data_IF_107035614295
#
_entry.id   IF_107035614295
#
_cell.length_a   1.000
_cell.length_b   1.000
_cell.length_c   1.000
_cell.angle_alpha   90.00
_cell.angle_beta   90.00
_cell.angle_gamma   90.00
#
_symmetry.space_group_name_H-M   'P 1'
#
loop_
_entity.id
_entity.type
_entity.pdbx_description
1 polymer ?
#
# COMPACT_ATOMS: atom_id res chain seq x y z
N UNK A 1 1.00 26.32 10.91
CA UNK A 1 1.38 25.38 10.05
C UNK A 1 1.28 25.53 8.63
N UNK A 2 2.41 24.66 7.78
CA UNK A 2 2.83 25.46 6.89
C UNK A 2 2.11 24.44 5.67
N UNK A 3 1.80 25.35 4.50
CA UNK A 3 1.25 24.47 3.25
C UNK A 3 2.24 23.11 2.85
N UNK A 4 3.13 23.17 2.93
CA UNK A 4 4.17 22.04 2.35
C UNK A 4 3.41 20.78 2.65
N UNK A 5 3.41 20.15 4.05
CA UNK A 5 3.13 19.52 4.52
C UNK A 5 2.03 18.82 4.06
N UNK A 6 0.71 20.12 4.11
CA UNK A 6 -1.09 19.61 3.59
C UNK A 6 -0.52 18.72 1.94
N UNK A 7 0.20 19.31 1.09
CA UNK A 7 0.05 19.15 0.00
C UNK A 7 0.93 17.59 0.23
N UNK A 8 1.83 17.03 1.09
CA UNK A 8 2.38 16.01 0.31
C UNK A 8 1.67 15.04 1.22
N UNK A 9 0.79 14.81 2.17
CA UNK A 9 -0.04 14.12 2.94
C UNK A 9 -1.37 13.66 1.56
N UNK A 10 -1.30 15.13 1.14
CA UNK A 10 -3.05 14.89 0.04
C UNK A 10 -2.06 14.04 -1.23
N UNK A 11 -0.59 14.08 -1.87
CA UNK A 11 0.00 13.42 -2.64
C UNK A 11 0.18 12.15 -2.36
N UNK A 12 0.61 11.63 -1.08
CA UNK A 12 0.85 10.34 -0.56
C UNK A 12 -0.46 9.78 -0.18
N UNK A 13 -1.66 10.16 0.17
CA UNK A 13 -2.94 9.47 -0.34
C UNK A 13 -3.52 9.33 -1.41
N UNK A 14 -3.20 10.02 -2.78
CA UNK A 14 -3.67 9.75 -4.25
C UNK A 14 -2.58 8.65 -4.53
N UNK A 15 -1.08 8.50 -4.27
CA UNK A 15 -0.50 7.61 -4.41
C UNK A 15 -0.61 6.00 -3.76
N UNK A 16 -1.14 6.43 -2.51
CA UNK A 16 -1.40 5.31 -1.51
C UNK A 16 -3.25 4.55 -2.12
N UNK A 17 -3.54 5.52 -2.90
CA UNK A 17 -5.01 4.85 -3.72
C UNK A 17 -4.64 4.18 -4.83
N UNK A 18 -3.61 4.66 -5.47
CA UNK A 18 -3.47 4.23 -6.94
C UNK A 18 -2.19 2.90 -6.75
N UNK A 19 -2.07 2.59 -5.73
CA UNK A 19 -1.38 1.60 -6.03
C UNK A 19 -2.45 0.55 -5.04
N UNK A 20 -2.90 1.18 -4.47
CA UNK A 20 -4.21 0.19 -3.80
C UNK A 20 -4.89 -0.25 -4.88
N UNK A 21 -5.08 0.34 -5.75
CA UNK A 21 -6.12 0.01 -6.99
C UNK A 21 -5.25 -1.13 -8.48
N UNK A 22 -3.96 -0.66 -8.39
CA UNK A 22 -3.09 -1.63 -9.21
C UNK A 22 -2.83 -3.31 -8.02
N UNK A 23 -3.02 -2.96 -7.08
CA UNK A 23 -2.39 -4.41 -5.66
C UNK A 23 -3.73 -5.05 -5.99
N UNK A 24 -5.26 -4.61 -5.90
CA UNK A 24 -6.20 -5.39 -6.64
C UNK A 24 -6.68 -5.57 -7.50
N UNK A 25 -6.20 -5.27 -8.61
CA UNK A 25 -5.99 -5.57 -10.22
C UNK A 25 -5.20 -6.64 -10.45
N UNK A 26 -4.01 -7.20 -9.29
CA UNK A 26 -2.95 -8.13 -9.89
C UNK A 26 -3.82 -9.66 -9.59
N UNK A 27 -3.85 -10.21 -10.27
CA UNK A 27 -4.03 -11.74 -10.48
C UNK A 27 -3.85 -12.29 -9.14
N UNK A 28 -4.37 -13.40 -8.39
CA UNK A 28 -4.66 -13.87 -7.25
C UNK A 28 -4.17 -13.08 -5.92
N UNK A 29 -4.41 -11.84 -5.69
CA UNK A 29 -4.56 -11.38 -5.04
C UNK A 29 -6.33 -10.86 -4.69
N UNK A 30 -6.82 -11.11 -3.70
CA UNK A 30 -8.36 -11.22 -3.41
C UNK A 30 -8.88 -10.32 -2.86
N UNK A 31 -7.97 -9.94 -1.34
CA UNK A 31 -8.54 -8.90 -0.60
C UNK A 31 -6.62 -7.80 -0.17
N UNK A 32 -6.99 -7.07 0.07
CA UNK A 32 -6.65 -5.91 0.70
C UNK A 32 -6.60 -6.04 2.05
N UNK A 33 -5.97 -5.46 3.13
CA UNK A 33 -5.67 -5.44 3.87
C UNK A 33 -5.24 -3.85 4.56
N UNK A 34 -5.55 -3.64 5.86
CA UNK A 34 -5.02 -2.20 6.18
C UNK A 34 -3.07 -2.95 6.77
N UNK A 35 -2.34 -2.50 6.23
CA UNK A 35 -0.66 -2.39 6.71
C UNK A 35 -0.59 -2.00 7.99
N UNK A 36 -0.27 -2.84 8.91
CA UNK A 36 -0.24 -2.98 10.61
C UNK A 36 1.40 -1.83 10.50
N UNK A 37 2.03 -1.55 9.76
CA UNK A 37 3.04 -1.74 10.39
C UNK A 37 3.81 -0.21 10.03
N UNK A 38 3.51 0.37 8.59
CA UNK A 38 3.95 1.87 8.46
C UNK A 38 2.73 2.50 8.58
N UNK A 39 1.53 2.05 9.12
CA UNK A 39 0.72 3.07 9.24
C UNK A 39 0.88 3.69 11.23
N UNK A 40 1.57 3.11 12.04
CA UNK A 40 1.98 3.15 13.81
C UNK A 40 3.15 4.60 13.60
N UNK A 41 4.17 4.16 12.28
CA UNK A 41 5.33 4.79 12.05
C UNK A 41 4.78 6.66 11.25
N UNK A 42 3.97 6.58 10.54
CA UNK A 42 3.31 7.38 9.52
C UNK A 42 2.26 7.93 10.17
N UNK A 43 1.34 7.61 11.13
CA UNK A 43 0.83 8.67 11.88
C UNK A 43 1.47 9.18 13.31
N UNK A 44 2.69 9.05 13.20
CA UNK A 44 3.47 10.00 14.49
C UNK A 44 3.32 11.51 14.24
N UNK A 45 3.28 11.58 13.14
CA UNK A 45 3.02 13.13 13.27
C UNK A 45 1.64 13.86 12.40
N UNK A 46 1.45 13.46 11.05
CA UNK A 46 0.47 14.15 10.20
C UNK A 46 -1.04 13.79 9.98
N UNK A 47 -1.46 12.32 10.43
CA UNK A 47 -2.66 12.20 10.12
C UNK A 47 -3.90 12.17 10.96
N UNK A 48 -3.74 11.95 12.24
CA UNK A 48 -4.50 12.38 13.40
C UNK A 48 -4.78 13.59 13.78
N UNK A 49 -3.89 14.49 13.13
CA UNK A 49 -4.09 16.16 13.53
C UNK A 49 -5.45 16.27 12.57
N UNK A 50 -5.56 15.79 11.25
CA UNK A 50 -6.37 15.61 10.18
C UNK A 50 -7.59 15.49 9.78
N UNK A 51 -8.38 14.69 11.11
CA UNK A 51 -9.43 14.55 11.18
C UNK A 51 -9.77 13.38 10.58
N UNK A 52 -9.02 12.41 10.00
CA UNK A 52 -9.24 11.37 8.97
C UNK A 52 -9.86 10.06 10.10
N UNK A 53 -11.27 10.14 9.46
CA UNK A 53 -11.82 9.48 10.36
C UNK A 53 -11.29 7.42 10.33
N UNK A 54 -11.08 6.32 10.99
CA UNK A 54 -10.61 5.43 10.88
C UNK A 54 -11.36 4.63 9.52
N UNK A 55 -12.64 5.06 9.21
CA UNK A 55 -13.06 4.18 8.16
C UNK A 55 -12.35 4.77 6.48
N UNK A 56 -11.77 6.26 6.36
CA UNK A 56 -11.20 6.46 5.21
C UNK A 56 -9.53 6.27 5.33
N UNK A 57 -9.40 5.63 6.07
CA UNK A 57 -7.30 5.25 6.19
C UNK A 57 -7.20 4.45 5.06
N UNK A 58 -6.53 4.90 4.45
CA UNK A 58 -5.30 3.98 3.09
C UNK A 58 -5.87 2.83 3.68
N UNK A 59 -6.01 1.44 2.94
CA UNK A 59 -5.18 0.01 3.07
C UNK A 59 -3.81 0.14 2.93
N UNK A 60 -2.79 0.67 1.77
CA UNK A 60 -1.89 0.93 1.84
C UNK A 60 -1.34 1.98 2.22
N UNK A 61 -0.03 1.99 3.12
CA UNK A 61 0.63 3.11 3.45
C UNK A 61 1.78 3.31 2.55
N UNK A 62 1.85 4.73 2.75
CA UNK A 62 2.79 5.41 1.64
C UNK A 62 3.38 6.26 2.46
N UNK A 63 5.05 6.25 2.55
CA UNK A 63 5.54 7.48 2.67
C UNK A 63 6.86 7.80 2.07
N UNK A 64 7.21 9.14 2.27
CA UNK A 64 8.28 9.77 1.60
C UNK A 64 9.67 9.64 2.87
N UNK A 65 9.92 9.12 2.09
CA UNK A 65 11.86 8.45 2.47
C UNK A 65 13.22 10.14 1.88
N UNK A 66 14.55 9.65 2.86
CA UNK A 66 15.22 10.12 2.04
C UNK A 66 15.41 9.79 0.57
N UNK A 67 15.26 8.84 0.49
CA UNK A 67 15.74 8.23 -0.93
C UNK A 67 14.62 8.13 -1.75
N UNK A 68 13.10 8.17 -1.29
CA UNK A 68 12.52 7.76 -2.25
C UNK A 68 11.05 6.91 -1.22
N UNK A 69 10.37 6.76 -2.62
CA UNK A 69 9.14 6.15 -1.42
C UNK A 69 9.18 4.83 -0.90
N UNK A 70 8.62 4.66 0.39
CA UNK A 70 8.36 3.69 1.00
C UNK A 70 6.96 3.06 1.17
N UNK A 71 6.83 1.84 0.85
CA UNK A 71 5.22 1.78 0.24
C UNK A 71 5.14 0.09 1.34
N UNK A 72 3.77 0.01 1.66
CA UNK A 72 3.70 -0.98 2.59
C UNK A 72 2.41 -1.44 2.76
N UNK A 73 1.75 -2.73 2.10
CA UNK A 73 0.85 -3.26 1.63
C UNK A 73 0.07 -5.03 2.59
N UNK A 74 -0.80 -5.07 2.72
CA UNK A 74 -1.17 -6.43 3.51
C UNK A 74 -2.12 -6.66 2.54
N UNK A 75 -1.80 -8.48 2.00
CA UNK A 75 -3.12 -8.77 0.82
C UNK A 75 -3.35 -10.32 1.31
N UNK A 76 -4.61 -10.56 1.13
CA UNK A 76 -4.46 -11.81 1.28
C UNK A 76 -5.05 -12.60 0.02
N UNK A 77 -4.24 -14.11 -0.84
CA UNK A 77 -4.30 -14.27 -1.66
C UNK A 77 -4.89 -15.62 -1.98
N UNK A 78 -5.38 -15.91 -3.31
CA UNK A 78 -6.36 -16.67 -3.67
C UNK A 78 -5.66 -18.27 -3.58
N UNK A 79 -5.95 -18.91 -2.83
CA UNK A 79 -5.58 -20.92 -2.68
C UNK A 79 -4.85 -21.25 -4.10
N UNK A 80 -5.78 -20.99 -5.43
CA UNK A 80 -5.20 -21.06 -6.67
C UNK A 80 -3.83 -20.86 -7.09
N UNK A 81 -3.44 -19.34 -6.54
CA UNK A 81 -2.50 -18.93 -6.87
C UNK A 81 -1.01 -19.52 -5.93
N UNK A 82 -0.09 -19.22 -6.84
CA UNK A 82 1.33 -19.16 -5.87
C UNK A 82 1.19 -18.18 -5.31
N UNK A 83 1.55 -18.13 -3.95
CA UNK A 83 1.70 -16.85 -2.90
C UNK A 83 3.01 -16.38 -3.56
N UNK A 84 4.15 -16.84 -3.60
CA UNK A 84 5.37 -16.24 -4.34
C UNK A 84 5.18 -15.35 -5.37
N UNK A 85 4.82 -16.11 -6.38
CA UNK A 85 4.31 -15.65 -7.73
C UNK A 85 3.54 -14.19 -7.21
N UNK A 86 2.48 -14.54 -6.54
CA UNK A 86 1.36 -13.31 -6.69
C UNK A 86 2.00 -11.81 -6.09
N UNK A 87 2.79 -12.51 -5.06
CA UNK A 87 3.72 -10.96 -4.50
C UNK A 87 4.68 -10.42 -5.35
N UNK A 88 5.59 -10.94 -6.29
CA UNK A 88 6.17 -10.86 -7.30
C UNK A 88 5.77 -10.30 -8.30
N UNK A 89 4.52 -10.55 -8.83
CA UNK A 89 3.85 -9.52 -9.82
C UNK A 89 2.78 -8.49 -8.96
N UNK A 90 2.83 -8.39 -7.59
CA UNK A 90 2.65 -7.24 -7.28
C UNK A 90 3.53 -6.40 -6.76
N UNK A 91 4.55 -6.66 -6.42
CA UNK A 91 5.64 -5.84 -6.70
C UNK A 91 6.25 -5.40 -8.07
N UNK A 92 6.17 -6.15 -9.29
CA UNK A 92 6.60 -5.52 -10.54
C UNK A 92 5.39 -4.29 -10.89
N UNK A 93 4.05 -4.93 -10.20
CA UNK A 93 3.39 -3.78 -10.63
C UNK A 93 3.89 -2.63 -9.68
N UNK A 94 3.67 -2.72 -8.83
CA UNK A 94 3.78 -1.43 -7.53
C UNK A 94 5.63 -0.40 -8.32
N UNK A 95 6.22 -1.28 -8.61
CA UNK A 95 7.72 -0.93 -9.15
C UNK A 95 7.35 0.17 -10.84
N UNK A 96 6.75 -0.71 -11.72
CA UNK A 96 6.12 -0.22 -12.68
C UNK A 96 5.63 0.84 -12.64
N UNK A 97 4.65 1.56 -11.75
CA UNK A 97 3.86 2.41 -11.58
C UNK A 97 4.60 3.51 -10.58
N UNK A 98 5.79 3.33 -10.06
CA UNK A 98 6.74 4.57 -9.47
C UNK A 98 7.44 4.69 -10.48
N UNK A 99 8.33 4.13 -10.93
CA UNK A 99 9.22 4.48 -12.37
C UNK A 99 8.28 4.98 -13.78
N UNK A 100 7.28 4.67 -13.66
CA UNK A 100 6.28 5.73 -14.86
C UNK A 100 5.83 6.99 -14.33
N UNK A 101 6.14 6.95 -13.11
CA UNK A 101 5.95 8.16 -12.04
C UNK A 101 7.17 9.46 -11.95
N UNK A 102 7.99 8.74 -12.63
CA UNK A 102 9.56 9.31 -12.19
C UNK A 102 9.94 9.32 -10.60
N UNK A 103 9.07 8.51 -9.95
CA UNK A 103 9.32 8.71 -8.43
C UNK A 103 10.17 7.56 -8.05
N UNK A 104 11.26 7.66 -7.43
CA UNK A 104 12.64 6.57 -7.00
C UNK A 104 11.74 5.59 -5.70
N UNK A 105 11.64 4.25 -5.83
CA UNK A 105 11.31 3.45 -4.75
C UNK A 105 12.61 3.44 -3.60
N UNK A 106 12.68 3.67 -2.31
CA UNK A 106 12.94 3.29 -1.33
C UNK A 106 12.88 1.81 -0.64
N UNK A 107 11.67 1.86 -0.90
CA UNK A 107 11.41 0.43 -0.58
C UNK A 107 10.03 -0.17 -0.23
N UNK A 108 9.80 -1.41 -0.92
CA UNK A 108 8.48 -2.24 -1.42
C UNK A 108 8.25 -3.44 -0.06
N UNK A 109 6.92 -3.06 0.71
CA UNK A 109 6.89 -4.32 2.24
C UNK A 109 5.73 -4.55 1.48
N UNK A 110 5.43 -6.17 1.49
CA UNK A 110 4.31 -6.70 0.92
C UNK A 110 4.43 -8.08 1.89
N UNK A 111 3.19 -7.78 2.51
CA UNK A 111 2.71 -8.72 3.85
C UNK A 111 1.47 -10.00 3.50
N UNK A 112 1.73 -11.03 3.54
CA UNK A 112 0.48 -11.97 2.90
C UNK A 112 0.29 -12.14 4.42
N UNK A 113 -1.40 -11.78 4.33
CA UNK A 113 -2.42 -11.84 5.84
C UNK A 113 -2.73 -13.36 5.86
N UNK A 114 -2.88 -14.08 4.61
CA UNK A 114 -3.65 -15.48 5.29
C UNK A 114 -3.92 -15.73 3.33
N UNK A 115 -3.69 -16.89 2.70
CA UNK A 115 -4.38 -17.94 1.94
C UNK A 115 -6.09 -18.16 2.10
N UNK A 116 -6.83 -17.76 1.10
CA UNK A 116 -8.09 -17.64 1.62
C UNK A 116 -8.64 -19.66 0.28
N UNK A 117 -8.80 -20.80 0.86
CA UNK A 117 -9.14 -21.72 0.74
C UNK A 117 -10.77 -20.84 -0.22
N UNK A 118 -11.01 -22.06 -0.83
CA UNK A 118 -12.25 -21.95 -1.80
C UNK A 118 -12.86 -22.62 -0.79
N UNK A 119 -14.04 -21.24 0.08
CA UNK A 119 -14.94 -22.14 1.25
C UNK A 119 -15.65 -22.88 0.73
N UNK A 120 -16.05 -24.19 0.61
CA UNK A 120 -16.61 -24.94 0.41
C UNK A 120 -18.10 -24.51 0.84
N UNK A 121 -19.04 -24.03 -0.19
CA UNK A 121 -20.32 -23.63 0.60
C UNK A 121 -21.15 -25.08 0.90
#
# INVERSE_FOLDING_TARGET
MDGTALRSAESNAALAAEIEAIVRATVGVRTVYRSGSLVSNVIGTGAVALGVSRSDEPLVAVAQGDLGVSVEASIGIDFTAAAADTLRAVHQAIDALLAAQATPRERIRLTVVYVQSREAS
#
